data_IF_217866660228
#
_entry.id   IF_217866660228
#
_cell.length_a   1.000
_cell.length_b   1.000
_cell.length_c   1.000
_cell.angle_alpha   90.00
_cell.angle_beta   90.00
_cell.angle_gamma   90.00
#
_symmetry.space_group_name_H-M   'P 1'
#
loop_
_entity.id
_entity.type
_entity.pdbx_description
1 polymer ?
#
# COMPACT_ATOMS: atom_id res chain seq x y z
N UNK A 1 8.60 -2.83 -22.20
CA UNK A 1 9.05 -3.17 -20.98
C UNK A 1 8.83 -2.90 -19.62
N UNK A 2 9.50 -1.60 -18.93
CA UNK A 2 9.05 -0.78 -17.81
C UNK A 2 8.03 -0.85 -17.34
N UNK A 3 6.79 -0.22 -18.36
CA UNK A 3 5.34 -0.34 -17.65
C UNK A 3 5.21 -1.10 -17.28
N UNK A 4 4.97 -2.32 -17.58
CA UNK A 4 4.21 -3.83 -16.70
C UNK A 4 4.98 -4.04 -16.07
N UNK A 5 6.30 -3.64 -15.30
CA UNK A 5 7.01 -3.83 -14.25
C UNK A 5 6.50 -2.98 -13.26
N UNK A 6 5.69 -2.23 -13.78
CA UNK A 6 5.66 -1.28 -12.51
C UNK A 6 3.99 -1.42 -12.10
N UNK A 7 3.24 -2.10 -13.03
CA UNK A 7 1.81 -2.64 -12.61
C UNK A 7 1.84 -3.37 -11.83
N UNK A 8 3.04 -5.09 -12.28
CA UNK A 8 3.02 -5.72 -11.37
C UNK A 8 4.25 -5.62 -10.37
N UNK A 9 4.62 -4.59 -10.02
CA UNK A 9 4.77 -3.99 -8.31
C UNK A 9 3.58 -3.06 -7.99
N UNK A 10 2.63 -2.32 -8.54
CA UNK A 10 1.66 -1.80 -8.03
C UNK A 10 1.05 -3.14 -8.07
N UNK A 11 0.46 -4.16 -8.36
CA UNK A 11 -0.74 -4.86 -7.92
C UNK A 11 -0.08 -6.14 -6.63
N UNK A 12 1.39 -6.18 -6.92
CA UNK A 12 1.96 -6.78 -5.56
C UNK A 12 1.98 -6.22 -4.29
N UNK A 13 2.30 -4.62 -4.47
CA UNK A 13 1.79 -3.79 -3.33
C UNK A 13 0.33 -3.58 -2.82
N UNK A 14 -0.57 -3.47 -3.62
CA UNK A 14 -1.77 -3.61 -3.31
C UNK A 14 -2.09 -5.18 -2.41
N UNK A 15 -1.71 -6.30 -3.37
CA UNK A 15 -2.26 -7.17 -2.34
C UNK A 15 -1.66 -7.52 -1.36
N UNK A 16 -0.25 -7.31 -0.74
CA UNK A 16 0.42 -6.83 0.46
C UNK A 16 -0.40 -5.87 1.11
N UNK A 17 -0.66 -4.50 0.89
CA UNK A 17 -1.70 -3.85 1.62
C UNK A 17 -3.00 -4.58 2.08
N UNK A 18 -3.55 -5.29 1.47
CA UNK A 18 -4.50 -5.91 1.99
C UNK A 18 -4.35 -7.06 2.53
N UNK A 19 -3.65 -8.19 2.58
CA UNK A 19 -3.45 -9.45 2.79
C UNK A 19 -2.26 -9.27 4.41
N UNK A 20 -1.18 -8.37 3.70
CA UNK A 20 -0.06 -8.41 5.21
C UNK A 20 -0.26 -8.34 6.67
N UNK A 21 -0.37 -9.59 7.34
CA UNK A 21 -0.49 -9.17 8.74
C UNK A 21 0.46 -8.09 9.28
N UNK A 22 -0.11 -6.74 9.99
CA UNK A 22 0.32 -6.01 10.95
C UNK A 22 0.78 -5.98 11.87
N UNK A 23 0.08 -6.60 12.59
CA UNK A 23 -0.14 -7.26 14.19
C UNK A 23 0.07 -6.15 14.68
N UNK A 24 -0.81 -5.07 14.77
CA UNK A 24 -0.24 -3.68 15.24
C UNK A 24 1.03 -2.95 15.13
N UNK A 25 1.90 -3.78 14.56
CA UNK A 25 3.31 -3.18 14.14
C UNK A 25 3.38 -1.77 13.13
N UNK A 26 2.96 -0.33 13.42
CA UNK A 26 2.94 1.01 12.58
C UNK A 26 4.38 0.84 11.43
N UNK A 27 5.18 0.19 11.86
CA UNK A 27 6.53 0.29 11.21
C UNK A 27 6.27 -1.31 9.57
N UNK A 28 5.21 -1.78 9.86
CA UNK A 28 4.68 -2.32 8.87
C UNK A 28 3.98 -1.76 7.91
N UNK A 29 3.25 -0.75 8.40
CA UNK A 29 2.75 0.04 7.23
C UNK A 29 3.62 0.97 6.37
N UNK A 30 4.58 1.49 6.77
CA UNK A 30 5.55 2.07 6.47
C UNK A 30 6.46 1.20 4.86
N UNK A 31 6.47 0.08 5.24
CA UNK A 31 7.27 -0.33 3.86
C UNK A 31 6.81 -0.88 2.83
N UNK A 32 5.02 -1.35 3.28
CA UNK A 32 4.31 -1.49 2.14
C UNK A 32 4.04 -0.22 1.82
N UNK A 33 3.51 0.96 2.23
CA UNK A 33 3.23 2.35 1.80
C UNK A 33 4.92 2.81 0.76
N UNK A 34 5.94 2.68 1.15
CA UNK A 34 6.70 2.03 0.49
C UNK A 34 6.80 1.87 -1.01
N UNK A 35 6.25 0.50 -0.91
CA UNK A 35 6.34 -0.28 -2.48
C UNK A 35 5.16 0.28 -3.26
N UNK A 36 4.31 0.70 -2.45
CA UNK A 36 3.18 1.70 -3.50
C UNK A 36 4.23 2.82 -4.16
N UNK A 37 4.64 3.34 -3.49
CA UNK A 37 5.48 4.47 -3.95
C UNK A 37 6.65 4.72 -4.87
N UNK A 38 7.45 3.63 -4.86
CA UNK A 38 8.31 2.99 -5.87
C UNK A 38 7.48 2.41 -7.17
N UNK A 39 6.25 1.62 -7.23
CA UNK A 39 6.32 1.72 -8.08
C UNK A 39 5.13 2.68 -8.49
N UNK A 40 4.82 3.23 -8.50
CA UNK A 40 4.06 4.83 -9.16
C UNK A 40 5.52 5.82 -9.77
N UNK A 41 6.32 5.90 -8.79
CA UNK A 41 7.67 6.13 -9.21
C UNK A 41 8.75 5.40 -10.35
N UNK A 42 8.50 4.52 -10.84
CA UNK A 42 8.51 3.65 -11.66
C UNK A 42 8.07 3.33 -13.00
N UNK A 43 6.04 4.26 -12.52
CA UNK A 43 5.51 4.12 -14.04
C UNK A 43 5.83 5.74 -14.14
N UNK A 44 6.17 6.47 -13.40
CA UNK A 44 6.23 7.67 -13.58
C UNK A 44 7.60 8.22 -14.62
N UNK A 45 8.60 7.44 -14.84
CA UNK A 45 9.34 7.72 -15.38
C UNK A 45 9.50 6.89 -16.57
N UNK A 46 8.70 6.22 -17.17
CA UNK A 46 8.39 5.59 -17.92
C UNK A 46 7.71 6.96 -18.87
N UNK A 47 7.05 8.01 -18.35
CA UNK A 47 6.45 9.17 -19.27
C UNK A 47 6.99 9.60 -19.67
N UNK A 48 8.29 10.32 -19.90
CA UNK A 48 8.97 11.27 -20.31
C UNK A 48 9.39 10.21 -21.75
N UNK A 49 9.90 8.72 -21.87
CA UNK A 49 10.17 8.15 -22.90
C UNK A 49 9.38 8.13 -23.75
N UNK A 50 7.82 7.74 -23.40
CA UNK A 50 6.53 8.06 -24.53
C UNK A 50 6.44 9.28 -25.30
N UNK A 51 6.84 10.14 -24.04
CA UNK A 51 6.78 11.87 -24.81
C UNK A 51 7.65 11.72 -25.54
N UNK A 52 9.26 11.34 -25.60
CA UNK A 52 10.10 11.43 -26.65
C UNK A 52 9.98 10.59 -27.52
N UNK A 53 9.60 9.84 -27.66
CA UNK A 53 8.72 8.69 -28.56
C UNK A 53 7.98 9.31 -29.66
N UNK A 54 7.15 10.52 -29.48
CA UNK A 54 5.74 10.92 -29.96
C UNK A 54 4.70 10.30 -29.75
N UNK A 55 5.00 8.84 -29.30
CA UNK A 55 3.53 7.89 -28.94
C UNK A 55 2.71 8.10 -27.75
N UNK A 56 1.72 7.69 -27.63
CA UNK A 56 0.79 8.32 -27.07
C UNK A 56 0.90 7.21 -25.77
N UNK A 57 0.93 8.23 -24.22
CA UNK A 57 0.94 7.33 -23.07
C UNK A 57 0.13 5.84 -22.90
N UNK A 58 0.97 4.61 -22.81
CA UNK A 58 -0.10 3.48 -22.27
C UNK A 58 -0.48 3.45 -21.52
N UNK A 59 -1.78 2.80 -21.67
CA UNK A 59 -3.06 2.90 -20.11
C UNK A 59 -2.73 1.83 -19.05
N UNK A 60 -1.32 1.57 -19.04
CA UNK A 60 -0.56 0.76 -17.38
C UNK A 60 -0.07 1.85 -16.89
N UNK A 61 0.44 3.34 -17.68
CA UNK A 61 0.76 4.54 -16.35
C UNK A 61 -0.24 4.43 -15.57
N UNK A 62 -1.71 5.28 -16.17
CA UNK A 62 -2.72 5.40 -15.00
C UNK A 62 -3.31 4.48 -14.28
N UNK A 63 -3.19 3.55 -14.59
CA UNK A 63 -3.42 2.13 -13.90
C UNK A 63 -2.78 1.68 -12.52
N UNK A 64 -1.38 1.28 -12.96
CA UNK A 64 -0.38 1.60 -11.84
C UNK A 64 -0.18 2.81 -10.65
N UNK A 65 -0.73 4.09 -10.91
CA UNK A 65 -0.54 5.31 -10.34
C UNK A 65 -1.94 4.95 -9.41
N UNK A 66 -3.04 4.53 -10.10
CA UNK A 66 -4.46 4.12 -8.99
C UNK A 66 -3.85 3.03 -8.40
N UNK A 67 -3.70 2.48 -8.84
CA UNK A 67 -3.21 1.32 -7.72
C UNK A 67 -2.31 1.17 -6.27
N UNK A 68 -1.00 2.09 -6.94
CA UNK A 68 -0.19 2.55 -6.07
C UNK A 68 -0.86 3.32 -5.12
N UNK A 69 -1.68 4.52 -5.27
CA UNK A 69 -2.68 5.28 -4.95
C UNK A 69 -3.53 4.73 -3.56
N UNK A 70 -4.26 3.62 -4.31
CA UNK A 70 -4.92 2.70 -3.13
C UNK A 70 -4.01 2.06 -2.13
N UNK A 71 -2.90 1.47 -2.50
CA UNK A 71 -1.99 0.70 -1.85
C UNK A 71 -1.68 1.52 -0.76
N UNK A 72 -1.38 2.88 -0.67
CA UNK A 72 -0.87 4.16 0.00
C UNK A 72 -2.42 4.61 0.90
N UNK A 73 -3.42 4.47 0.28
CA UNK A 73 -4.54 5.36 1.05
C UNK A 73 -5.05 4.10 1.93
N UNK A 74 -4.94 2.59 1.62
CA UNK A 74 -5.26 1.34 2.71
C UNK A 74 -4.16 2.01 3.74
N UNK A 75 -2.79 1.62 3.61
CA UNK A 75 -1.75 2.01 4.61
C UNK A 75 -1.58 2.71 5.26
N UNK A 76 -1.76 4.25 4.88
CA UNK A 76 -2.40 5.80 5.79
C UNK A 76 -3.81 4.81 6.68
N UNK A 77 -4.95 4.58 6.07
CA UNK A 77 -5.61 3.94 7.34
C UNK A 77 -5.26 2.86 8.23
N UNK A 78 -4.54 1.71 7.73
CA UNK A 78 -4.11 0.92 8.56
C UNK A 78 -3.25 1.63 9.85
N UNK A 79 -2.78 2.36 9.49
CA UNK A 79 -1.88 3.37 10.36
C UNK A 79 -2.93 4.15 10.91
N UNK A 80 -3.79 4.53 10.87
CA UNK A 80 -4.71 5.29 11.73
C UNK A 80 -5.49 4.43 12.65
N UNK A 81 -5.57 3.23 11.95
CA UNK A 81 -6.35 2.09 13.36
C UNK A 81 -5.53 1.75 14.38
N UNK A 82 -4.20 1.47 13.47
CA UNK A 82 -3.07 0.99 14.64
C UNK A 82 -3.12 2.28 15.92
N UNK A 83 -2.55 3.74 15.31
CA UNK A 83 -2.80 4.70 16.40
C UNK A 83 -4.10 4.76 17.07
N UNK A 84 -5.47 4.64 17.04
CA UNK A 84 -6.14 4.71 17.17
C UNK A 84 -6.66 3.61 18.33
N UNK A 85 -6.01 2.55 17.83
CA UNK A 85 -6.07 1.06 19.26
C UNK A 85 -5.21 1.47 20.22
N UNK A 86 -4.50 1.60 20.07
CA UNK A 86 -3.13 2.52 20.63
C UNK A 86 -3.84 3.52 22.25
N UNK A 87 -5.06 4.28 21.60
CA UNK A 87 -5.50 5.28 22.42
C UNK A 87 -6.86 4.56 22.94
N UNK A 88 -6.97 3.39 22.55
CA UNK A 88 -8.51 2.92 23.31
C UNK A 88 -9.13 3.06 22.49
N UNK A 89 -9.20 3.78 21.09
CA UNK A 89 -10.59 3.88 19.97
C UNK A 89 -10.20 2.57 18.96
N UNK A 90 -11.72 1.63 19.13
CA UNK A 90 -11.62 0.64 18.13
C UNK A 90 -12.46 1.52 16.47
N UNK A 91 -11.91 1.22 15.68
CA UNK A 91 -12.42 1.48 14.51
C UNK A 91 -12.44 0.41 13.50
N UNK A 92 -13.28 0.31 12.78
CA UNK A 92 -13.55 -0.93 12.07
C UNK A 92 -12.49 -1.01 11.16
N UNK A 93 -11.85 -2.24 11.34
CA UNK A 93 -10.55 -2.84 10.78
C UNK A 93 -10.73 -4.22 10.62
N UNK A 94 -9.63 -5.10 9.59
CA UNK A 94 -9.44 -6.29 9.61
C UNK A 94 -8.64 -7.11 10.70
N UNK A 95 -9.27 -8.28 11.24
CA UNK A 95 -8.36 -8.54 12.44
C UNK A 95 -7.13 -8.96 12.22
N UNK A 96 -6.33 -9.28 11.35
CA UNK A 96 -4.65 -9.44 10.83
C UNK A 96 -4.01 -8.35 10.89
N UNK A 97 -4.62 -6.71 10.98
CA UNK A 97 -3.90 -5.72 11.39
C UNK A 97 -3.90 -5.75 12.60
N UNK A 98 -4.37 -6.07 13.47
CA UNK A 98 -4.44 -5.66 14.77
C UNK A 98 -3.50 -6.75 15.30
N UNK A 99 -3.04 -6.64 16.85
CA UNK A 99 -2.13 -7.70 17.43
C UNK A 99 -3.30 -8.65 17.65
N UNK A 100 -3.23 -10.12 18.03
CA UNK A 100 -4.39 -10.80 18.05
C UNK A 100 -4.57 -10.63 19.73
N UNK A 101 -5.59 -10.29 20.01
CA UNK A 101 -6.53 -9.96 21.60
C UNK A 101 -6.27 -11.45 22.41
N UNK A 102 -5.45 -11.79 22.65
CA UNK A 102 -5.56 -13.13 23.81
C UNK A 102 -7.32 -13.18 24.13
N UNK A 103 -7.71 -14.69 24.44
CA UNK A 103 -8.65 -15.08 24.80
C UNK A 103 -9.05 -14.29 25.92
N UNK A 104 -7.91 -13.60 26.57
CA UNK A 104 -8.34 -13.66 28.43
C UNK A 104 -7.90 -12.14 28.31
N UNK A 105 -8.52 -10.54 28.60
CA UNK A 105 -8.19 -9.33 28.92
C UNK A 105 -7.05 -8.91 30.13
N UNK A 106 -6.02 -9.62 29.90
CA UNK A 106 -4.65 -9.48 31.03
C UNK A 106 -4.08 -8.78 30.14
N UNK A 107 -3.70 -7.44 29.92
CA UNK A 107 -2.12 -6.77 29.61
C UNK A 107 -1.33 -7.37 30.36
N UNK A 108 -0.52 -7.80 29.87
CA UNK A 108 1.07 -8.21 29.79
C UNK A 108 1.87 -6.33 29.41
#
# INVERSE_FOLDING_TARGET
>A
MFAWTGLFLAVGALVLAIAAPLQGDALRTVWITGFGAISMWVAYLAVPRYRGAGVPVSWTVPLTMVLGGLAILIMFYAFAVIVAAANGVALPAPAHWLAPTDPAGVTA
#
